data_IF_443257242935
#
_entry.id   IF_443257242935
#
_cell.length_a   1.000
_cell.length_b   1.000
_cell.length_c   1.000
_cell.angle_alpha   90.00
_cell.angle_beta   90.00
_cell.angle_gamma   90.00
#
_symmetry.space_group_name_H-M   'P 1'
#
loop_
_entity.id
_entity.type
_entity.pdbx_description
1 polymer ?
#
# COMPACT_ATOMS: atom_id res chain seq x y z
N UNK A 1 -3.21 -5.84 -12.14
CA UNK A 1 -2.69 -5.94 -10.79
C UNK A 1 -4.00 -5.45 -9.70
N UNK A 2 -4.66 -6.38 -8.98
CA UNK A 2 -5.29 -6.19 -8.07
C UNK A 2 -5.25 -5.30 -6.73
N UNK A 3 -5.19 -4.33 -6.32
CA UNK A 3 -5.02 -3.43 -5.32
C UNK A 3 -6.15 -3.19 -4.47
N UNK A 4 -5.76 -3.65 -3.15
CA UNK A 4 -7.15 -3.65 -2.27
C UNK A 4 -6.34 -2.78 -0.94
N UNK A 5 -6.97 -1.44 -0.70
CA UNK A 5 -7.21 -1.05 0.89
C UNK A 5 -8.38 -1.26 1.51
N UNK A 6 -7.56 -1.82 2.68
CA UNK A 6 -8.19 -2.16 3.99
C UNK A 6 -9.31 -0.76 4.58
N UNK A 7 -10.10 -1.00 5.30
CA UNK A 7 -11.13 0.02 5.74
C UNK A 7 -9.85 0.95 6.82
N UNK A 8 -9.33 0.91 6.89
CA UNK A 8 -7.94 1.25 7.95
C UNK A 8 -8.31 1.02 9.62
N UNK A 9 -7.42 1.23 10.28
CA UNK A 9 -7.15 0.75 11.70
C UNK A 9 -7.97 1.36 12.55
N UNK A 10 -8.43 -0.24 13.77
CA UNK A 10 -9.44 0.46 14.76
C UNK A 10 -8.57 0.65 16.10
N UNK A 11 -8.93 1.86 16.95
CA UNK A 11 -8.28 1.77 18.15
C UNK A 11 -8.88 1.16 19.45
N UNK A 12 -8.62 1.39 20.34
CA UNK A 12 -9.16 0.37 21.34
C UNK A 12 -10.60 1.18 21.84
N UNK A 13 -11.24 1.83 21.20
CA UNK A 13 -12.44 2.49 21.75
C UNK A 13 -13.82 1.96 20.28
N UNK A 14 -12.69 1.49 19.68
CA UNK A 14 -13.89 0.77 18.60
C UNK A 14 -13.56 1.80 17.13
N UNK A 15 -13.44 3.23 17.66
CA UNK A 15 -13.29 3.99 16.30
C UNK A 15 -12.56 4.11 15.32
N UNK A 16 -12.66 3.72 14.10
CA UNK A 16 -12.17 3.74 12.79
C UNK A 16 -10.94 4.78 12.11
N UNK A 17 -9.95 4.66 12.12
CA UNK A 17 -9.31 5.63 11.55
C UNK A 17 -8.80 5.25 10.29
N UNK A 18 -9.27 6.07 9.10
CA UNK A 18 -9.28 6.09 7.97
C UNK A 18 -7.47 5.95 7.71
N UNK A 19 -7.30 4.73 6.37
CA UNK A 19 -6.40 4.84 6.08
C UNK A 19 -5.93 6.23 5.28
N UNK A 20 -4.39 6.35 4.98
CA UNK A 20 -3.76 7.66 4.34
C UNK A 20 -3.12 7.09 2.89
N UNK A 21 -3.28 5.71 2.14
CA UNK A 21 -2.98 5.02 1.11
C UNK A 21 -4.64 4.72 0.49
N UNK A 22 -4.52 5.20 -0.92
CA UNK A 22 -5.46 4.95 -1.64
C UNK A 22 -5.07 3.56 -2.74
N UNK A 23 -6.35 2.99 -3.26
CA UNK A 23 -6.20 2.23 -4.35
C UNK A 23 -5.27 2.61 -5.82
N UNK A 24 -4.48 1.99 -6.08
CA UNK A 24 -3.48 2.38 -7.20
C UNK A 24 -2.34 3.42 -6.70
N UNK A 25 -2.30 3.54 -5.68
CA UNK A 25 -0.82 3.91 -4.94
C UNK A 25 0.45 3.07 -4.80
N UNK A 26 1.93 4.12 -5.29
CA UNK A 26 2.80 3.26 -5.34
C UNK A 26 3.60 3.24 -4.36
N UNK A 27 3.89 2.52 -2.98
CA UNK A 27 3.69 2.70 -1.87
C UNK A 27 5.74 2.11 -1.46
N UNK A 28 6.56 2.50 -0.46
CA UNK A 28 7.33 1.86 -0.39
C UNK A 28 7.33 1.62 1.37
N UNK A 29 7.85 0.23 1.06
CA UNK A 29 7.88 -0.94 2.22
C UNK A 29 9.23 -1.30 2.31
N UNK A 30 9.18 -1.82 3.97
CA UNK A 30 10.38 -3.09 4.63
C UNK A 30 10.58 -3.58 3.62
N UNK A 31 11.46 -4.03 2.86
CA UNK A 31 12.07 -5.56 2.57
C UNK A 31 11.71 -6.84 3.23
N UNK A 32 11.39 -6.58 4.15
CA UNK A 32 10.86 -7.90 5.14
C UNK A 32 9.51 -7.94 5.84
N UNK A 33 8.92 -6.54 5.25
CA UNK A 33 7.67 -6.10 5.41
C UNK A 33 6.49 -7.12 4.58
N UNK A 34 5.36 -7.42 5.35
CA UNK A 34 4.24 -8.19 4.77
C UNK A 34 4.02 -9.53 4.92
N UNK A 35 2.97 -10.35 4.41
CA UNK A 35 2.97 -11.98 4.35
C UNK A 35 2.69 -12.18 2.44
N UNK A 36 2.63 -13.25 2.18
CA UNK A 36 2.37 -13.34 1.20
C UNK A 36 1.50 -14.34 0.90
N UNK A 37 -0.04 -14.55 0.83
CA UNK A 37 -1.43 -14.42 0.65
C UNK A 37 -1.59 -14.85 -0.61
N UNK A 38 -2.32 -15.98 -1.56
CA UNK A 38 -2.93 -16.51 -2.59
C UNK A 38 -3.81 -16.76 -2.45
N UNK A 39 -4.80 -15.25 -3.41
CA UNK A 39 -6.50 -15.36 -3.74
C UNK A 39 -7.01 -15.40 -4.94
N UNK A 40 -8.18 -16.45 -5.23
CA UNK A 40 -8.15 -16.48 -6.39
C UNK A 40 -7.39 -16.50 -7.50
N UNK A 41 -5.96 -17.21 -7.05
CA UNK A 41 -5.01 -17.86 -8.14
C UNK A 41 -3.61 -17.34 -8.35
N UNK A 42 -4.02 -16.11 -7.61
CA UNK A 42 -3.19 -14.51 -7.61
C UNK A 42 -2.28 -14.81 -6.37
N UNK A 43 -0.92 -14.69 -6.24
CA UNK A 43 -0.25 -14.39 -5.22
C UNK A 43 0.25 -12.58 -5.33
N UNK A 44 -0.07 -12.55 -4.08
CA UNK A 44 -0.64 -11.31 -3.31
C UNK A 44 0.39 -10.67 -2.13
N UNK A 45 0.25 -9.61 -1.72
CA UNK A 45 1.11 -9.48 -0.64
C UNK A 45 0.26 -8.58 0.26
N UNK A 46 0.04 -9.01 1.58
CA UNK A 46 -0.89 -8.62 2.45
C UNK A 46 0.51 -7.78 3.67
N UNK A 47 0.22 -6.38 4.25
CA UNK A 47 1.02 -5.75 5.24
C UNK A 47 0.03 -4.91 5.78
N UNK A 48 0.61 -4.45 6.80
CA UNK A 48 0.04 -3.17 7.45
C UNK A 48 0.12 -1.82 6.77
N UNK A 49 -0.29 -1.00 7.28
CA UNK A 49 -0.12 0.64 6.54
C UNK A 49 1.06 1.21 7.27
N UNK A 50 1.43 0.17 8.67
CA UNK A 50 1.96 1.24 9.55
C UNK A 50 3.60 0.50 8.87
N UNK A 51 3.67 -0.57 7.79
CA UNK A 51 4.84 -0.80 7.17
C UNK A 51 5.32 -0.25 6.03
N UNK A 52 4.30 0.46 5.51
CA UNK A 52 4.58 1.91 4.44
C UNK A 52 5.61 2.62 5.22
N UNK A 53 6.71 2.69 4.31
CA UNK A 53 7.70 4.16 3.91
C UNK A 53 6.97 5.50 3.76
N UNK A 54 6.48 5.61 2.65
CA UNK A 54 6.12 6.49 1.81
C UNK A 54 5.53 6.03 0.64
N UNK A 55 4.44 6.78 -0.18
CA UNK A 55 3.80 7.16 -0.85
C UNK A 55 4.71 7.60 -2.17
N UNK A 56 5.22 6.86 -3.49
CA UNK A 56 5.80 7.26 -4.19
C UNK A 56 5.02 7.99 -5.36
N UNK A 57 5.37 9.43 -5.55
CA UNK A 57 4.63 9.62 -6.99
C UNK A 57 5.64 9.19 -8.01
N UNK A 58 4.71 8.73 -8.91
CA UNK A 58 5.07 8.09 -10.64
C UNK A 58 5.51 9.74 -10.78
N UNK A 59 7.45 9.47 -11.21
CA UNK A 59 8.20 10.39 -12.05
C UNK A 59 7.79 10.69 -12.95
N UNK A 60 7.02 11.96 -13.24
CA UNK A 60 6.68 13.02 -14.15
C UNK A 60 8.09 12.69 -15.19
N UNK A 61 7.67 11.75 -16.45
CA UNK A 61 9.05 12.04 -17.51
C UNK A 61 9.37 13.24 -17.20
N UNK A 62 11.20 13.40 -16.74
CA UNK A 62 11.86 13.84 -16.63
C UNK A 62 12.27 14.19 -18.31
N UNK A 63 11.38 14.63 -19.29
CA UNK A 63 11.76 15.34 -20.68
C UNK A 63 13.02 15.63 -20.59
N UNK A 64 13.99 14.48 -21.18
CA UNK A 64 15.08 15.02 -21.12
C UNK A 64 15.19 16.18 -22.46
N UNK A 65 15.42 17.34 -22.59
CA UNK A 65 15.44 18.23 -23.13
C UNK A 65 17.06 17.88 -24.16
N UNK A 66 16.95 17.57 -25.06
CA UNK A 66 17.72 17.28 -26.31
C UNK A 66 18.04 18.22 -27.39
#
# INVERSE_FOLDING_TARGET
>A
MSFAVGPGTRDENGKLTDTTVKTGDRVLFGKWSGSEVRIDGEDLLIMKESDILGIIEPVAELKQAA
#
